data_IF_198497822417
#
_entry.id   IF_198497822417
#
_cell.length_a   1.000
_cell.length_b   1.000
_cell.length_c   1.000
_cell.angle_alpha   90.00
_cell.angle_beta   90.00
_cell.angle_gamma   90.00
#
_symmetry.space_group_name_H-M   'P 1'
#
loop_
_entity.id
_entity.type
_entity.pdbx_description
1 polymer ?
#
# COMPACT_ATOMS: atom_id res chain seq x y z
N UNK A 1 27.91 7.85 -7.84
CA UNK A 1 27.02 8.74 -7.38
C UNK A 1 27.51 9.39 -5.96
N UNK A 2 27.01 10.37 -5.65
CA UNK A 2 27.11 11.10 -4.39
C UNK A 2 26.48 10.79 -3.19
N UNK A 3 26.88 10.23 -1.86
CA UNK A 3 26.11 10.03 -0.89
C UNK A 3 25.51 11.08 -0.49
N UNK A 4 24.24 11.28 -0.41
CA UNK A 4 23.88 12.90 0.27
C UNK A 4 23.28 12.74 1.81
N UNK A 5 23.87 13.64 2.94
CA UNK A 5 23.24 13.60 3.88
C UNK A 5 21.81 13.76 4.29
N UNK A 6 21.05 12.56 4.66
CA UNK A 6 19.55 12.55 4.35
C UNK A 6 19.02 13.73 5.24
N UNK A 7 18.93 14.78 5.40
CA UNK A 7 18.38 15.88 5.74
C UNK A 7 17.04 16.17 4.92
N UNK A 8 17.81 16.67 3.64
CA UNK A 8 16.80 17.26 2.42
C UNK A 8 17.67 17.40 1.43
N UNK A 9 17.13 16.52 0.06
CA UNK A 9 17.99 16.79 -1.03
C UNK A 9 17.04 17.51 -2.08
N UNK A 10 17.21 18.64 -2.62
CA UNK A 10 16.14 19.20 -3.85
C UNK A 10 16.76 19.05 -4.57
N UNK A 11 16.32 18.55 -6.16
CA UNK A 11 16.87 18.44 -7.39
C UNK A 11 16.06 19.33 -8.47
N UNK A 12 16.50 20.01 -9.00
CA UNK A 12 16.05 20.46 -10.46
C UNK A 12 16.20 20.27 -11.55
N UNK A 13 15.85 20.02 -12.18
CA UNK A 13 16.18 19.74 -14.40
C UNK A 13 14.63 20.46 -14.87
N UNK A 14 14.54 21.23 -15.49
CA UNK A 14 13.62 22.55 -15.92
C UNK A 14 12.50 22.49 -14.76
N UNK A 15 11.27 22.13 -15.36
CA UNK A 15 10.35 22.06 -14.57
C UNK A 15 10.03 21.02 -13.52
N UNK A 16 10.72 19.89 -13.35
CA UNK A 16 10.56 18.73 -12.49
C UNK A 16 11.64 19.15 -11.59
N UNK A 17 11.06 18.69 -10.05
CA UNK A 17 11.20 19.27 -8.84
C UNK A 17 11.16 18.02 -8.03
N UNK A 18 12.41 17.63 -7.42
CA UNK A 18 12.21 16.57 -6.30
C UNK A 18 13.12 16.47 -4.85
N UNK A 19 11.98 16.37 -4.38
CA UNK A 19 12.61 16.59 -3.07
C UNK A 19 12.69 15.02 -2.07
N UNK A 20 13.57 14.87 -1.21
CA UNK A 20 13.51 13.44 -0.33
C UNK A 20 14.22 13.65 0.56
N UNK A 21 13.13 13.28 2.07
CA UNK A 21 13.10 13.80 2.99
C UNK A 21 13.29 12.16 4.40
N UNK A 22 14.30 11.82 5.34
CA UNK A 22 13.78 11.04 5.89
C UNK A 22 12.82 11.43 6.91
N UNK A 23 11.81 10.52 7.49
CA UNK A 23 10.70 11.23 8.16
C UNK A 23 10.71 10.04 9.48
N UNK A 24 10.39 10.36 10.81
CA UNK A 24 10.48 9.99 11.77
C UNK A 24 8.85 9.39 12.10
N UNK A 25 8.56 8.24 11.94
CA UNK A 25 7.06 7.90 12.53
C UNK A 25 6.52 9.16 13.73
N UNK A 26 4.88 9.66 13.94
CA UNK A 26 4.46 10.26 14.98
C UNK A 26 4.98 9.39 16.32
N UNK A 27 5.53 10.21 17.22
CA UNK A 27 5.93 9.32 19.02
C UNK A 27 4.50 8.46 19.22
N UNK A 28 4.49 7.50 18.84
CA UNK A 28 3.66 5.98 19.22
C UNK A 28 4.10 6.48 21.03
N UNK A 29 2.88 5.91 21.47
CA UNK A 29 2.76 5.82 23.05
C UNK A 29 3.86 4.56 23.72
N UNK A 30 4.49 4.14 22.74
CA UNK A 30 5.58 3.45 23.37
C UNK A 30 7.11 3.35 23.30
N UNK A 31 7.85 3.18 24.48
CA UNK A 31 9.40 3.33 24.34
C UNK A 31 10.18 3.06 23.31
N UNK A 32 9.64 2.45 22.25
CA UNK A 32 10.72 2.20 21.77
C UNK A 32 11.28 3.10 20.09
N UNK A 33 12.44 3.96 20.98
CA UNK A 33 13.11 4.40 20.16
C UNK A 33 13.39 3.88 18.23
N UNK A 34 12.56 3.77 17.46
CA UNK A 34 12.43 3.16 16.49
C UNK A 34 13.64 4.23 15.46
N UNK A 35 14.63 3.09 14.65
CA UNK A 35 15.70 3.67 13.87
C UNK A 35 14.93 4.12 12.89
N UNK A 36 15.59 5.60 11.95
CA UNK A 36 14.84 5.67 10.73
C UNK A 36 14.93 4.89 9.84
N UNK A 37 13.47 4.75 9.70
CA UNK A 37 13.01 3.05 8.82
C UNK A 37 12.33 3.63 7.57
N UNK A 38 12.29 4.80 7.22
CA UNK A 38 11.73 5.56 5.73
C UNK A 38 12.12 6.51 5.49
N UNK A 39 12.16 6.35 4.10
CA UNK A 39 12.07 7.72 3.39
C UNK A 39 11.15 8.08 2.29
N UNK A 40 10.55 9.27 2.35
CA UNK A 40 9.62 9.90 1.74
C UNK A 40 10.35 10.76 0.70
N UNK A 41 10.09 10.16 -0.60
CA UNK A 41 10.39 10.89 -1.64
C UNK A 41 9.66 11.76 -2.49
N UNK A 42 9.33 12.71 -3.01
CA UNK A 42 8.48 13.55 -3.94
C UNK A 42 9.00 14.18 -5.07
N UNK A 43 8.14 13.70 -6.31
CA UNK A 43 8.35 14.27 -7.35
C UNK A 43 7.59 15.32 -8.02
N UNK A 44 7.66 16.62 -8.39
CA UNK A 44 6.65 17.32 -8.93
C UNK A 44 7.07 18.02 -9.82
N UNK A 45 6.13 18.92 -10.19
CA UNK A 45 6.48 20.15 -11.08
C UNK A 45 6.72 21.50 -10.42
N UNK A 46 7.78 22.22 -10.44
CA UNK A 46 7.84 23.29 -10.31
C UNK A 46 7.06 24.57 -10.66
N UNK A 47 6.56 24.57 -12.05
CA UNK A 47 6.31 25.16 -12.51
C UNK A 47 4.91 25.15 -12.74
N UNK A 48 3.84 24.40 -12.44
CA UNK A 48 2.65 23.96 -12.60
C UNK A 48 2.05 23.29 -11.37
N UNK A 49 1.06 23.59 -10.79
CA UNK A 49 0.45 23.01 -9.75
C UNK A 49 -0.53 21.55 -10.60
N UNK A 50 0.01 20.41 -9.62
CA UNK A 50 -0.65 19.08 -10.23
C UNK A 50 -1.58 18.60 -8.93
N UNK A 51 -2.24 17.79 -9.24
CA UNK A 51 -3.48 16.63 -8.28
C UNK A 51 -2.64 15.95 -7.31
N UNK A 52 -2.45 16.36 -5.98
CA UNK A 52 -2.16 15.69 -4.95
C UNK A 52 -2.92 15.27 -4.24
N UNK A 53 -3.07 13.65 -3.70
CA UNK A 53 -3.62 13.55 -2.25
C UNK A 53 -3.82 14.75 -1.38
N UNK A 54 -4.69 15.29 -0.99
CA UNK A 54 -4.51 15.96 0.27
C UNK A 54 -4.14 15.89 1.08
N UNK A 55 -3.28 16.95 2.14
CA UNK A 55 -2.85 16.33 3.69
C UNK A 55 -3.49 16.37 4.59
N UNK A 56 -4.97 16.49 4.44
CA UNK A 56 -6.22 16.18 5.28
C UNK A 56 -6.70 15.18 4.85
N UNK A 57 -6.31 14.26 4.21
CA UNK A 57 -6.89 12.98 3.66
C UNK A 57 -5.60 12.23 4.40
N UNK A 58 -4.29 12.42 4.04
CA UNK A 58 -3.05 11.88 4.38
C UNK A 58 -1.83 12.87 4.64
N UNK A 59 -1.74 12.77 5.79
CA UNK A 59 -0.71 14.02 6.39
C UNK A 59 0.43 13.58 6.39
N UNK A 60 1.59 14.40 5.47
CA UNK A 60 2.98 14.32 4.88
C UNK A 60 3.52 14.33 6.49
N UNK A 61 4.43 14.07 6.97
CA UNK A 61 5.47 14.33 8.01
C UNK A 61 6.10 14.94 7.83
N UNK A 62 6.64 16.16 8.92
CA UNK A 62 7.48 16.98 8.95
C UNK A 62 8.95 16.43 8.82
N UNK A 63 10.00 17.06 8.26
CA UNK A 63 11.22 16.60 8.23
C UNK A 63 11.32 16.81 9.91
N UNK A 64 11.83 16.01 10.70
CA UNK A 64 12.60 15.88 11.73
C UNK A 64 13.70 16.28 11.82
N UNK A 65 14.28 17.89 12.89
CA UNK A 65 15.32 18.16 12.51
C UNK A 65 16.46 17.08 13.78
N UNK A 66 15.75 16.16 14.59
CA UNK A 66 16.47 15.27 14.93
C UNK A 66 16.74 14.08 14.63
N UNK A 67 16.54 13.88 13.43
CA UNK A 67 16.74 12.61 12.40
C UNK A 67 18.55 12.38 12.10
N UNK A 68 18.61 11.13 13.22
CA UNK A 68 19.84 10.79 12.74
C UNK A 68 20.47 9.95 11.79
N UNK A 69 21.12 10.46 10.94
CA UNK A 69 21.32 10.00 9.74
C UNK A 69 22.17 8.52 9.47
N UNK A 70 22.61 8.54 10.83
CA UNK A 70 23.87 7.87 11.35
C UNK A 70 22.94 6.37 11.63
N UNK A 71 21.75 6.48 11.55
CA UNK A 71 20.76 6.03 12.37
C UNK A 71 19.94 5.29 11.67
N UNK A 72 20.33 5.32 10.11
CA UNK A 72 18.70 5.53 9.08
C UNK A 72 18.89 4.10 8.32
N UNK A 73 18.03 3.19 8.10
CA UNK A 73 18.28 1.73 7.76
C UNK A 73 17.91 1.76 6.32
N UNK A 74 18.52 2.85 5.63
CA UNK A 74 17.87 2.84 3.99
C UNK A 74 18.48 4.55 3.41
N UNK A 75 19.41 4.48 2.67
CA UNK A 75 20.12 5.35 2.22
C UNK A 75 19.61 5.52 0.92
N UNK A 76 19.14 7.16 0.46
CA UNK A 76 19.00 7.60 -0.88
C UNK A 76 20.19 8.46 -1.68
N UNK A 77 20.37 7.68 -2.69
CA UNK A 77 21.81 8.26 -3.44
C UNK A 77 21.01 8.84 -4.66
N UNK A 78 21.42 9.79 -5.68
CA UNK A 78 21.10 10.00 -6.68
C UNK A 78 22.09 10.29 -7.94
N UNK A 79 22.06 10.33 -8.92
CA UNK A 79 22.86 11.19 -10.18
C UNK A 79 22.22 12.25 -10.98
N UNK A 80 22.22 13.38 -11.13
CA UNK A 80 21.83 14.42 -11.88
C UNK A 80 21.84 14.13 -13.35
N UNK A 81 22.21 13.74 -14.04
CA UNK A 81 22.83 13.69 -15.46
C UNK A 81 23.30 12.29 -15.82
N UNK A 82 23.03 11.14 -16.37
CA UNK A 82 21.36 11.18 -16.63
C UNK A 82 20.99 11.16 -15.14
N UNK A 83 19.79 11.96 -15.28
CA UNK A 83 18.37 11.68 -13.59
C UNK A 83 18.46 10.13 -13.32
N UNK A 84 18.90 9.68 -11.92
CA UNK A 84 18.43 8.20 -11.54
C UNK A 84 18.68 8.51 -10.01
N UNK A 85 17.96 7.34 -8.92
CA UNK A 85 18.20 7.36 -8.15
C UNK A 85 18.12 6.33 -7.55
N UNK A 86 18.74 5.75 -6.33
CA UNK A 86 18.76 4.33 -5.72
C UNK A 86 18.33 4.55 -4.24
N UNK A 87 17.42 3.73 -3.62
CA UNK A 87 17.75 3.70 -2.49
C UNK A 87 18.03 2.05 -2.23
N UNK A 88 18.74 2.17 -1.01
CA UNK A 88 19.81 0.82 -0.78
C UNK A 88 19.51 0.98 0.56
N UNK A 89 19.89 -0.35 1.27
CA UNK A 89 20.09 -0.57 2.67
C UNK A 89 21.48 0.16 3.49
N UNK A 90 21.29 0.80 4.38
CA UNK A 90 22.35 1.23 4.63
C UNK A 90 23.94 0.49 5.09
N UNK A 91 23.68 -0.74 5.68
CA UNK A 91 24.69 -1.74 6.60
C UNK A 91 24.86 -2.61 5.23
N UNK A 92 24.12 -3.46 4.06
CA UNK A 92 24.71 -4.45 3.44
C UNK A 92 25.03 -4.02 1.98
N UNK A 93 23.94 -2.79 1.68
CA UNK A 93 24.38 -1.91 0.65
C UNK A 93 23.05 -2.15 -0.61
N UNK A 94 22.57 -2.75 0.00
CA UNK A 94 21.32 -3.97 -1.02
C UNK A 94 20.40 -2.91 -1.46
N UNK A 95 20.61 -2.49 -2.93
CA UNK A 95 19.76 -2.03 -3.81
C UNK A 95 17.88 -2.40 -3.20
N UNK A 96 17.32 -1.68 -2.81
CA UNK A 96 15.81 -1.83 -2.62
C UNK A 96 15.15 -1.53 -3.83
N UNK A 97 15.58 -0.27 -4.45
CA UNK A 97 15.03 0.56 -5.62
C UNK A 97 15.76 1.12 -6.55
N UNK A 98 15.88 1.36 -7.44
CA UNK A 98 16.86 1.81 -8.64
C UNK A 98 16.21 2.12 -9.90
N UNK A 99 16.54 3.90 -10.26
CA UNK A 99 15.78 4.17 -11.66
C UNK A 99 16.93 3.63 -12.67
N UNK A 100 17.94 3.79 -12.19
CA UNK A 100 18.95 3.50 -13.16
C UNK A 100 19.15 2.59 -14.25
N UNK A 101 19.44 3.28 -15.47
CA UNK A 101 18.92 2.82 -16.94
C UNK A 101 17.86 3.33 -17.21
N UNK A 102 16.59 3.42 -16.81
CA UNK A 102 15.41 3.67 -17.17
C UNK A 102 15.28 5.02 -16.93
N UNK A 103 14.97 6.19 -17.74
CA UNK A 103 14.33 7.18 -18.28
C UNK A 103 13.38 7.63 -17.28
N UNK A 104 12.69 8.27 -15.98
CA UNK A 104 11.53 9.01 -15.87
C UNK A 104 11.11 9.79 -16.99
N UNK A 105 10.01 9.46 -17.32
CA UNK A 105 8.91 10.38 -17.76
C UNK A 105 7.92 11.35 -16.99
N UNK A 106 8.07 12.59 -17.56
CA UNK A 106 6.82 13.65 -16.61
C UNK A 106 6.20 14.79 -16.99
N UNK A 107 4.85 14.38 -17.67
CA UNK A 107 4.24 14.85 -18.52
C UNK A 107 3.01 15.29 -17.89
N UNK A 108 1.84 16.01 -18.55
CA UNK A 108 0.93 16.88 -18.13
C UNK A 108 -0.19 15.09 -17.48
N UNK A 109 -0.21 14.20 -18.29
CA UNK A 109 -1.24 13.43 -18.24
C UNK A 109 -0.33 12.09 -18.37
N UNK A 110 0.68 11.92 -18.17
CA UNK A 110 1.19 11.16 -18.43
C UNK A 110 2.52 10.47 -17.11
N UNK A 111 2.41 9.64 -16.68
CA UNK A 111 4.05 9.74 -15.70
C UNK A 111 4.59 8.48 -15.89
N UNK A 112 6.01 8.05 -15.62
CA UNK A 112 6.30 6.82 -15.99
C UNK A 112 7.56 6.83 -15.44
N UNK A 113 7.56 6.17 -14.24
CA UNK A 113 8.74 5.95 -13.45
C UNK A 113 8.88 4.10 -13.49
N UNK A 114 10.25 3.48 -13.26
CA UNK A 114 10.53 2.02 -13.67
C UNK A 114 11.82 1.94 -12.58
N UNK A 115 11.86 0.48 -11.94
CA UNK A 115 12.62 -0.10 -11.24
C UNK A 115 13.41 -1.18 -11.22
N UNK A 116 14.31 -1.82 -11.55
CA UNK A 116 15.14 -2.97 -11.39
C UNK A 116 14.45 -4.24 -10.29
N UNK A 117 13.87 -5.48 -10.78
CA UNK A 117 13.81 -6.37 -9.52
C UNK A 117 14.77 -7.30 -9.75
N UNK A 118 15.06 -8.03 -8.69
CA UNK A 118 15.32 -9.35 -8.82
C UNK A 118 14.76 -10.54 -9.71
N UNK A 119 15.53 -11.40 -10.24
CA UNK A 119 14.78 -12.34 -11.26
C UNK A 119 13.25 -13.34 -10.18
N UNK A 120 14.07 -13.40 -9.56
CA UNK A 120 13.33 -14.41 -8.38
C UNK A 120 12.45 -13.26 -7.12
N UNK A 121 12.40 -12.18 -7.63
CA UNK A 121 11.66 -11.08 -6.60
C UNK A 121 10.51 -11.94 -6.17
N UNK A 122 10.31 -11.49 -4.69
CA UNK A 122 8.77 -11.99 -4.18
C UNK A 122 8.06 -11.19 -4.00
N UNK A 123 6.94 -10.41 -5.00
CA UNK A 123 6.38 -9.26 -4.97
C UNK A 123 5.05 -9.77 -4.61
N UNK A 124 4.52 -9.36 -3.46
CA UNK A 124 3.12 -9.17 -2.99
C UNK A 124 2.40 -7.30 -2.88
N UNK A 125 1.07 -7.60 -3.22
CA UNK A 125 0.45 -6.13 -2.60
C UNK A 125 -0.23 -5.56 -3.61
N UNK A 126 -0.37 -4.54 -4.38
CA UNK A 126 -0.93 -3.90 -5.63
C UNK A 126 -2.36 -4.33 -5.65
N UNK A 127 -3.19 -4.21 -4.20
CA UNK A 127 -4.79 -5.12 -4.24
C UNK A 127 -5.28 -3.34 -4.64
N UNK A 128 -6.84 -3.63 -4.66
CA UNK A 128 -7.43 -4.81 -4.41
C UNK A 128 -7.44 -5.23 -5.39
N UNK A 129 -7.07 -7.28 -5.52
CA UNK A 129 -7.12 -8.01 -6.18
C UNK A 129 -8.04 -9.35 -5.95
N UNK A 130 -8.45 -10.39 -6.58
CA UNK A 130 -8.82 -11.55 -6.74
C UNK A 130 -7.90 -12.38 -7.11
N UNK A 131 -6.62 -12.19 -6.91
CA UNK A 131 -5.32 -13.44 -8.06
C UNK A 131 -4.44 -13.62 -6.71
N UNK A 132 -3.55 -14.64 -7.19
CA UNK A 132 -2.63 -14.83 -6.27
C UNK A 132 -1.90 -14.47 -5.45
N UNK A 133 -1.68 -14.58 -4.24
CA UNK A 133 -1.23 -13.43 -3.41
C UNK A 133 0.45 -13.46 -3.64
N UNK A 134 1.58 -13.88 -3.99
CA UNK A 134 2.24 -13.95 -4.71
C UNK A 134 2.24 -13.19 -6.15
N UNK A 135 2.59 -12.14 -6.66
CA UNK A 135 2.64 -11.69 -7.93
C UNK A 135 3.61 -12.38 -8.95
N UNK A 136 3.36 -12.60 -10.09
CA UNK A 136 3.98 -13.28 -10.83
C UNK A 136 5.05 -12.08 -11.94
N UNK A 137 6.12 -12.04 -11.62
CA UNK A 137 7.28 -11.30 -11.90
C UNK A 137 7.37 -11.68 -13.75
N UNK A 138 7.30 -12.55 -14.62
CA UNK A 138 7.37 -12.85 -15.66
C UNK A 138 6.43 -11.85 -16.74
N UNK A 139 5.14 -11.72 -16.37
CA UNK A 139 4.24 -10.81 -17.05
C UNK A 139 2.85 -10.55 -16.21
N UNK A 140 3.10 -9.75 -15.50
CA UNK A 140 1.50 -9.28 -14.67
C UNK A 140 1.89 -7.41 -14.70
N UNK A 141 0.27 -7.19 -15.29
CA UNK A 141 -0.42 -5.74 -15.52
C UNK A 141 -1.15 -5.82 -13.97
N UNK A 142 -0.78 -4.65 -12.94
CA UNK A 142 -2.13 -4.10 -12.17
C UNK A 142 -2.32 -2.94 -12.51
N UNK A 143 -3.70 -2.87 -12.72
CA UNK A 143 -4.84 -1.37 -13.19
C UNK A 143 -5.09 -1.27 -12.14
N UNK A 144 -4.52 -0.48 -11.23
CA UNK A 144 -5.15 0.03 -10.48
C UNK A 144 -6.36 1.29 -10.66
N UNK A 145 -7.65 1.09 -10.19
CA UNK A 145 -8.34 1.63 -10.62
C UNK A 145 -9.73 1.33 -9.85
N UNK A 146 -10.21 2.17 -9.24
CA UNK A 146 -11.08 1.59 -7.65
C UNK A 146 -12.60 1.70 -8.69
N UNK A 147 -13.05 0.58 -8.50
CA UNK A 147 -14.29 1.20 -9.37
C UNK A 147 -15.71 -0.05 -8.47
N UNK A 148 -16.91 0.04 -8.59
CA UNK A 148 -17.88 -1.32 -8.59
C UNK A 148 -17.30 -2.46 -9.31
N UNK A 149 -17.13 -3.35 -8.40
CA UNK A 149 -16.56 -5.07 -8.54
C UNK A 149 -17.73 -5.46 -8.48
N UNK A 150 -18.50 -5.75 -9.15
CA UNK A 150 -20.20 -6.62 -8.76
C UNK A 150 -19.28 -7.88 -8.96
N UNK A 151 -19.22 -9.23 -8.26
CA UNK A 151 -19.28 -10.39 -8.24
C UNK A 151 -17.97 -11.01 -7.98
N UNK A 152 -17.03 -9.78 -7.98
CA UNK A 152 -15.52 -9.97 -7.89
C UNK A 152 -15.13 -11.04 -9.18
N UNK A 153 -14.57 -10.19 -9.58
CA UNK A 153 -13.71 -10.67 -10.90
C UNK A 153 -12.63 -10.67 -10.68
N UNK A 154 -12.30 -11.89 -11.43
CA UNK A 154 -10.36 -12.04 -10.94
C UNK A 154 -9.91 -11.21 -12.36
N UNK A 155 -8.61 -10.59 -12.06
CA UNK A 155 -7.99 -10.13 -13.08
C UNK A 155 -7.97 -8.35 -13.15
N UNK A 156 -8.91 -8.26 -12.54
CA UNK A 156 -9.34 -6.50 -12.10
C UNK A 156 -9.08 -5.93 -11.10
N UNK A 157 -9.13 -4.45 -10.81
CA UNK A 157 -8.78 -4.14 -9.28
C UNK A 157 -10.18 -3.86 -9.10
N UNK A 158 -10.88 -4.43 -7.34
CA UNK A 158 -11.95 -4.34 -7.16
C UNK A 158 -12.11 -2.73 -6.37
N UNK A 159 -12.50 -2.77 -5.33
CA UNK A 159 -13.27 -1.61 -5.17
C UNK A 159 -12.47 -0.63 -4.27
N UNK A 160 -11.11 -0.94 -4.11
CA UNK A 160 -10.30 -0.29 -3.49
C UNK A 160 -8.89 -0.24 -4.43
N UNK A 161 -7.89 0.53 -4.31
CA UNK A 161 -6.27 0.99 -4.98
C UNK A 161 -5.80 0.81 -3.56
N UNK A 162 -4.51 -0.09 -4.06
CA UNK A 162 -3.56 -0.14 -2.72
C UNK A 162 -2.33 -0.06 -3.55
N UNK A 163 -1.89 0.97 -3.84
CA UNK A 163 -0.41 1.51 -4.42
C UNK A 163 0.72 0.96 -4.04
N UNK A 164 1.11 -0.18 -3.26
CA UNK A 164 1.86 -0.75 -2.59
C UNK A 164 2.26 -1.97 -3.11
N UNK A 165 3.48 -1.73 -2.84
CA UNK A 165 4.21 -3.36 -2.95
C UNK A 165 5.42 -3.62 -1.55
N UNK A 166 5.27 -5.09 -1.35
CA UNK A 166 6.20 -5.63 -0.51
C UNK A 166 7.20 -6.32 -1.41
N UNK A 167 8.27 -6.29 -1.08
CA UNK A 167 9.27 -7.22 -1.76
C UNK A 167 9.85 -8.39 -0.32
N UNK A 168 9.64 -9.83 -0.42
CA UNK A 168 10.15 -10.48 0.31
C UNK A 168 11.64 -10.85 -0.20
N UNK A 169 12.54 -10.88 0.42
CA UNK A 169 13.99 -11.45 -0.30
C UNK A 169 14.50 -12.67 0.23
N UNK A 170 15.19 -13.44 0.20
CA UNK A 170 15.76 -14.54 0.39
C UNK A 170 16.76 -14.11 1.58
N UNK A 171 16.66 -14.72 2.81
CA UNK A 171 17.37 -14.58 4.20
C UNK A 171 15.89 -13.92 5.21
N UNK A 172 15.40 -13.50 4.67
CA UNK A 172 13.74 -12.97 5.77
C UNK A 172 14.03 -11.58 5.27
N UNK A 173 14.10 -11.01 4.94
CA UNK A 173 14.49 -9.61 4.72
C UNK A 173 13.40 -8.77 3.82
N UNK A 174 12.68 -8.10 4.21
CA UNK A 174 11.78 -7.82 3.69
C UNK A 174 11.72 -6.10 3.51
N UNK A 175 10.96 -5.53 2.67
CA UNK A 175 10.71 -4.01 2.53
C UNK A 175 9.55 -3.94 2.03
N UNK A 176 8.63 -2.60 1.67
CA UNK A 176 7.81 -1.85 0.81
C UNK A 176 8.32 -0.57 0.29
N UNK A 177 7.28 0.05 -0.72
CA UNK A 177 7.15 0.83 -1.80
C UNK A 177 5.73 1.01 -1.93
N UNK A 178 5.44 2.32 -1.19
CA UNK A 178 4.36 2.78 -1.08
C UNK A 178 4.18 4.18 -2.12
N UNK A 179 3.32 4.12 -3.31
CA UNK A 179 3.16 5.27 -3.87
C UNK A 179 1.72 5.92 -3.56
N UNK A 180 2.11 6.95 -3.00
CA UNK A 180 0.70 7.66 -2.78
C UNK A 180 0.01 8.69 -3.60
N UNK A 181 -0.62 8.27 -4.10
CA UNK A 181 -1.45 8.56 -6.09
C UNK A 181 -2.90 7.97 -5.50
N UNK A 182 -3.85 8.45 -5.93
CA UNK A 182 -5.73 8.86 -6.21
C UNK A 182 -5.61 8.34 -8.11
N UNK A 183 -4.29 9.09 -8.32
CA UNK A 183 -4.89 8.67 -9.94
C UNK A 183 -4.61 7.15 -10.88
N UNK A 184 -5.41 6.97 -11.60
CA UNK A 184 -5.55 5.86 -12.33
C UNK A 184 -3.78 5.08 -13.12
N UNK A 185 -3.48 4.05 -12.31
CA UNK A 185 -2.39 3.43 -13.57
C UNK A 185 -2.57 2.25 -13.59
N UNK A 186 -1.44 1.92 -14.20
CA UNK A 186 -0.67 0.47 -14.44
C UNK A 186 0.17 0.45 -13.75
N UNK A 187 0.71 -0.61 -13.50
CA UNK A 187 2.00 -1.19 -12.13
C UNK A 187 2.01 -2.70 -13.11
N UNK A 188 3.07 -2.25 -13.85
CA UNK A 188 3.54 -3.84 -14.71
C UNK A 188 4.84 -4.30 -14.21
N UNK A 189 4.55 -5.78 -14.23
CA UNK A 189 6.44 -6.15 -13.40
C UNK A 189 6.40 -6.99 -14.82
N UNK A 190 7.59 -7.19 -15.31
CA UNK A 190 8.11 -7.65 -16.42
C UNK A 190 9.51 -8.65 -16.43
N UNK A 191 9.44 -10.21 -16.50
CA UNK A 191 10.86 -10.48 -16.74
C UNK A 191 11.55 -9.86 -18.01
N UNK A 192 13.24 -9.24 -18.04
CA UNK A 192 13.81 -8.66 -18.93
C UNK A 192 15.53 -9.91 -18.95
N UNK A 193 16.16 -9.11 -19.71
CA UNK A 193 17.70 -10.31 -19.63
C UNK A 193 18.48 -10.02 -18.41
N UNK A 194 18.02 -9.25 -17.61
CA UNK A 194 18.92 -9.10 -16.43
C UNK A 194 17.83 -9.00 -14.88
N UNK A 195 16.64 -9.80 -15.36
CA UNK A 195 16.24 -9.41 -13.84
C UNK A 195 14.63 -9.64 -14.27
N UNK A 196 13.96 -8.88 -13.51
CA UNK A 196 13.11 -8.22 -13.33
C UNK A 196 13.24 -7.36 -13.47
N UNK A 197 11.86 -6.53 -13.60
CA UNK A 197 11.66 -4.72 -13.55
C UNK A 197 9.99 -4.81 -13.24
N UNK A 198 10.02 -3.38 -12.15
CA UNK A 198 8.41 -3.20 -11.96
C UNK A 198 8.34 -1.36 -12.67
N UNK A 199 7.37 -1.42 -13.30
CA UNK A 199 6.89 0.02 -13.57
C UNK A 199 5.57 0.25 -13.57
N UNK A 200 5.68 2.09 -13.02
CA UNK A 200 4.24 3.00 -12.59
C UNK A 200 4.38 3.36 -13.89
N UNK A 201 2.59 3.01 -14.63
CA UNK A 201 2.33 3.96 -15.79
C UNK A 201 1.24 4.79 -14.36
N UNK A 202 1.24 6.29 -14.89
CA UNK A 202 0.06 6.99 -13.95
C UNK A 202 -0.29 7.84 -14.82
N UNK A 203 -1.57 8.55 -14.89
CA UNK A 203 -2.51 8.89 -16.14
C UNK A 203 -2.38 10.55 -15.36
N UNK A 204 -1.45 10.79 -14.58
CA UNK A 204 -1.69 12.16 -13.76
C UNK A 204 -0.77 12.26 -12.32
N UNK A 205 -0.82 13.66 -11.44
CA UNK A 205 -0.34 14.17 -10.43
C UNK A 205 0.60 13.61 -10.45
N UNK A 206 1.33 13.49 -9.16
CA UNK A 206 3.06 13.64 -9.04
C UNK A 206 3.77 12.33 -8.45
N UNK A 207 4.29 12.05 -8.46
CA UNK A 207 4.92 10.71 -7.65
C UNK A 207 5.49 11.46 -6.00
N UNK A 208 4.71 10.44 -5.47
CA UNK A 208 5.26 10.79 -4.04
C UNK A 208 4.99 9.35 -3.20
N UNK A 209 6.59 9.04 -2.95
CA UNK A 209 6.59 7.42 -2.77
C UNK A 209 7.04 7.63 -1.02
N UNK A 210 6.83 6.85 -0.74
CA UNK A 210 7.14 6.37 0.75
C UNK A 210 7.62 4.65 0.87
N UNK A 211 9.56 4.77 1.12
CA UNK A 211 10.11 3.79 0.94
C UNK A 211 10.50 3.35 2.21
N UNK A 212 9.91 1.87 2.64
CA UNK A 212 10.13 1.88 4.04
C UNK A 212 11.15 0.47 4.01
N UNK A 213 11.70 0.67 5.06
CA UNK A 213 13.27 -0.49 5.33
C UNK A 213 12.65 -1.58 5.56
N UNK A 214 11.65 -2.32 6.21
CA UNK A 214 10.85 -3.25 7.02
C UNK A 214 12.13 -4.07 7.94
N UNK A 215 12.20 -4.88 7.84
CA UNK A 215 13.60 -5.17 8.51
C UNK A 215 13.99 -6.75 7.46
N UNK A 216 15.19 -7.46 8.51
CA UNK A 216 16.17 -8.24 8.01
C UNK A 216 15.65 -9.58 8.37
N UNK A 217 14.67 -9.95 9.43
CA UNK A 217 14.66 -10.85 9.91
C UNK A 217 12.71 -10.67 10.63
N UNK A 218 12.34 -9.98 10.38
CA UNK A 218 11.00 -9.94 10.70
C UNK A 218 10.15 -9.37 9.54
N UNK A 219 9.25 -10.48 8.64
CA UNK A 219 8.61 -9.64 7.52
C UNK A 219 7.14 -8.81 8.20
N UNK A 220 6.77 -9.23 9.55
CA UNK A 220 5.84 -8.42 9.95
C UNK A 220 5.89 -7.01 9.95
N UNK A 221 7.64 -6.26 9.98
CA UNK A 221 7.99 -5.08 10.23
C UNK A 221 7.21 -4.08 9.52
N UNK A 222 7.25 -4.59 8.16
CA UNK A 222 6.68 -3.75 7.30
C UNK A 222 5.84 -3.57 6.91
N UNK A 223 4.69 -4.09 7.32
CA UNK A 223 3.57 -3.67 7.85
C UNK A 223 3.55 -2.78 9.22
N UNK A 224 3.85 -2.76 9.96
CA UNK A 224 3.96 -1.99 11.02
C UNK A 224 4.35 -0.28 10.40
N UNK A 225 5.28 -0.56 9.78
CA UNK A 225 6.18 0.73 9.35
C UNK A 225 5.03 1.26 8.35
N UNK A 226 4.38 0.82 7.51
CA UNK A 226 3.44 0.85 6.29
C UNK A 226 2.28 1.58 7.56
N UNK A 227 1.58 1.11 8.38
CA UNK A 227 0.33 1.66 9.12
C UNK A 227 1.01 2.63 10.00
N UNK A 228 1.94 2.91 10.37
CA UNK A 228 2.53 4.24 10.74
C UNK A 228 2.77 5.48 9.56
N UNK A 229 2.55 4.96 8.08
CA UNK A 229 2.23 6.37 7.44
C UNK A 229 0.62 6.20 7.25
N UNK A 230 -0.05 4.90 6.80
CA UNK A 230 -1.62 5.45 6.53
C UNK A 230 -2.93 5.37 7.68
N UNK A 231 -1.87 5.28 8.77
CA UNK A 231 -2.82 5.02 9.98
C UNK A 231 -3.45 3.40 10.21
N UNK A 232 -3.67 3.19 11.32
CA UNK A 232 -4.79 2.03 11.88
C UNK A 232 -6.24 1.95 11.39
N UNK A 233 -6.38 0.36 10.94
CA UNK A 233 -7.94 0.78 11.23
C UNK A 233 -8.46 1.30 12.32
N UNK A 234 -10.04 1.56 11.71
CA UNK A 234 -10.85 2.40 12.92
C UNK A 234 -11.41 1.12 14.16
N UNK A 235 -11.70 2.20 15.12
CA UNK A 235 -11.91 1.00 16.19
C UNK A 235 -13.57 1.04 15.67
N UNK A 236 -14.12 0.06 16.16
CA UNK A 236 -15.96 -0.37 15.55
C UNK A 236 -15.59 -0.93 17.28
N UNK A 237 -17.77 -1.12 16.87
CA UNK A 237 -17.78 -1.15 17.76
C UNK A 237 -17.83 -2.99 18.38
N UNK A 238 -18.21 -3.31 19.32
CA UNK A 238 -17.96 -4.66 19.80
C UNK A 238 -18.70 -5.59 18.97
N UNK A 239 -20.06 -4.85 18.88
CA UNK A 239 -21.27 -5.91 18.03
C UNK A 239 -20.87 -6.15 16.74
N UNK A 240 -19.90 -5.73 15.95
CA UNK A 240 -19.53 -5.77 14.63
C UNK A 240 -19.09 -7.01 14.62
N UNK A 241 -18.11 -7.66 15.30
CA UNK A 241 -17.11 -8.84 15.40
C UNK A 241 -18.29 -9.91 15.59
N UNK A 242 -19.60 -9.61 15.60
CA UNK A 242 -21.08 -10.90 15.41
C UNK A 242 -21.00 -11.77 14.46
N UNK A 243 -22.26 -12.71 14.17
CA UNK A 243 -22.22 -12.87 13.28
C UNK A 243 -23.38 -12.09 12.27
N UNK A 244 -23.54 -11.48 11.42
CA UNK A 244 -23.49 -10.67 10.16
C UNK A 244 -24.41 -11.50 8.69
N UNK A 245 -25.17 -11.43 9.14
CA UNK A 245 -26.37 -12.35 7.80
C UNK A 245 -26.50 -11.26 6.79
N UNK A 246 -26.03 -11.77 5.70
CA UNK A 246 -26.31 -10.02 4.44
C UNK A 246 -26.51 -10.65 3.29
N UNK A 247 -27.59 -10.18 2.88
CA UNK A 247 -27.70 -10.91 1.33
C UNK A 247 -28.06 -9.63 0.46
N UNK A 248 -28.10 -9.32 -1.28
CA UNK A 248 -28.78 -8.48 -1.57
C UNK A 248 -30.31 -8.86 -1.94
N UNK A 249 -31.61 -7.99 -2.13
CA UNK A 249 -32.89 -8.38 -2.22
C UNK A 249 -33.41 -9.39 -1.21
N UNK A 250 -33.53 -9.15 0.36
CA UNK A 250 -34.17 -9.69 0.82
C UNK A 250 -35.51 -9.30 0.51
N UNK A 251 -36.54 -10.03 0.26
CA UNK A 251 -38.12 -9.97 0.16
C UNK A 251 -39.23 -9.95 1.31
N UNK A 252 -38.35 -9.59 2.57
CA UNK A 252 -39.03 -9.70 3.53
C UNK A 252 -38.85 -10.98 4.73
N UNK A 253 -39.58 -10.94 6.23
CA UNK A 253 -39.09 -11.97 7.20
C UNK A 253 -39.53 -13.40 6.80
N UNK A 254 -40.99 -13.45 6.02
CA UNK A 254 -41.32 -14.79 5.80
C UNK A 254 -40.48 -15.39 4.84
N UNK A 255 -39.27 -15.36 3.75
CA UNK A 255 -38.59 -15.68 3.53
C UNK A 255 -37.28 -15.82 3.85
N UNK A 256 -36.85 -15.37 4.96
CA UNK A 256 -35.50 -15.25 5.77
C UNK A 256 -36.02 -16.34 6.81
N UNK A 257 -37.17 -16.92 7.18
CA UNK A 257 -37.67 -17.95 7.95
C UNK A 257 -37.34 -18.51 7.18
N UNK A 258 -38.02 -19.56 6.08
CA UNK A 258 -37.81 -20.24 5.23
C UNK A 258 -36.65 -20.50 4.51
N UNK A 259 -35.38 -19.11 4.69
CA UNK A 259 -33.78 -19.72 4.22
C UNK A 259 -33.21 -20.62 5.38
N UNK A 260 -33.80 -19.93 6.48
CA UNK A 260 -33.30 -20.50 7.82
C UNK A 260 -33.80 -22.14 7.84
N UNK A 261 -35.25 -22.27 7.88
CA UNK A 261 -35.65 -23.79 8.31
C UNK A 261 -34.99 -24.51 6.83
N UNK A 262 -34.86 -24.25 6.34
CA UNK A 262 -33.94 -25.11 4.45
C UNK A 262 -32.79 -25.45 4.83
N UNK A 263 -31.74 -24.27 5.55
CA UNK A 263 -30.79 -24.66 5.85
C UNK A 263 -30.38 -25.41 7.30
N UNK A 264 -30.98 -25.08 8.23
CA UNK A 264 -31.60 -26.10 9.69
C UNK A 264 -31.56 -27.59 8.81
N UNK A 265 -32.44 -28.11 7.49
CA UNK A 265 -32.54 -29.02 7.56
C UNK A 265 -31.44 -30.16 6.86
N UNK A 266 -30.65 -29.57 6.45
CA UNK A 266 -29.37 -30.10 5.39
C UNK A 266 -28.43 -30.10 6.48
N UNK A 267 -28.06 -29.67 7.50
CA UNK A 267 -27.45 -29.92 8.36
C UNK A 267 -27.42 -30.39 10.08
N UNK A 268 -27.26 -31.50 10.25
CA UNK A 268 -27.48 -32.10 11.22
C UNK A 268 -26.70 -31.89 12.56
N UNK A 269 -25.29 -31.68 12.14
CA UNK A 269 -24.25 -31.27 12.82
C UNK A 269 -23.77 -30.04 13.29
N UNK A 270 -24.42 -29.09 13.35
CA UNK A 270 -24.07 -27.88 13.59
C UNK A 270 -25.32 -27.55 14.85
N UNK A 271 -25.22 -26.92 16.03
CA UNK A 271 -25.91 -26.53 16.47
C UNK A 271 -26.03 -24.96 16.77
N UNK A 272 -25.85 -24.52 15.37
CA UNK A 272 -26.27 -22.99 14.71
C UNK A 272 -27.74 -22.46 15.40
N UNK A 273 -28.46 -23.22 15.88
CA UNK A 273 -30.22 -22.73 15.97
C UNK A 273 -30.10 -21.97 17.75
N UNK A 274 -29.01 -22.36 18.11
CA UNK A 274 -28.40 -21.93 19.56
C UNK A 274 -27.81 -20.61 19.53
N UNK A 275 -27.12 -20.29 19.19
CA UNK A 275 -26.52 -19.20 18.55
C UNK A 275 -26.86 -18.25 18.27
N UNK A 276 -28.01 -18.96 17.03
CA UNK A 276 -28.96 -17.54 16.54
C UNK A 276 -29.60 -17.14 17.28
N UNK A 277 -30.53 -17.65 18.36
CA UNK A 277 -31.70 -17.78 19.17
C UNK A 277 -30.84 -16.15 19.92
N UNK A 278 -29.35 -16.54 20.10
CA UNK A 278 -29.06 -15.07 20.94
C UNK A 278 -28.99 -14.36 20.56
N UNK A 279 -28.48 -14.18 19.40
CA UNK A 279 -28.07 -13.42 18.65
C UNK A 279 -29.54 -12.68 18.33
N UNK A 280 -30.78 -13.52 17.51
CA UNK A 280 -32.24 -12.49 17.47
C UNK A 280 -32.20 -11.46 18.40
N UNK A 281 -32.40 -11.94 19.70
CA UNK A 281 -32.91 -11.35 20.74
C UNK A 281 -32.40 -9.83 20.59
N UNK A 282 -31.36 -9.68 20.59
CA UNK A 282 -30.40 -8.85 20.62
C UNK A 282 -31.28 -7.55 19.52
N UNK A 283 -30.91 -8.02 17.91
CA UNK A 283 -31.30 -7.53 16.55
C UNK A 283 -32.84 -7.35 17.19
N UNK A 284 -33.73 -7.67 17.52
CA UNK A 284 -35.26 -7.19 17.89
C UNK A 284 -34.97 -6.39 18.62
N UNK A 285 -33.94 -6.16 19.90
CA UNK A 285 -33.93 -5.13 20.25
C UNK A 285 -33.72 -3.95 20.26
N UNK A 286 -32.30 -3.88 19.25
CA UNK A 286 -32.02 -2.63 18.50
C UNK A 286 -33.02 -2.19 17.52
N UNK A 287 -33.56 -3.58 16.89
CA UNK A 287 -34.96 -2.61 16.02
C UNK A 287 -36.03 -1.92 16.37
N UNK A 288 -36.48 -1.90 17.81
CA UNK A 288 -37.28 -1.52 18.25
C UNK A 288 -37.01 -0.26 18.81
N UNK A 289 -35.78 -0.04 19.57
CA UNK A 289 -35.15 0.99 19.55
C UNK A 289 -34.60 2.34 18.66
N UNK A 290 -34.81 2.07 17.30
CA UNK A 290 -34.59 2.93 16.52
C UNK A 290 -35.15 2.47 15.24
N UNK A 291 -36.82 2.50 15.11
CA UNK A 291 -37.85 2.89 13.85
C UNK A 291 -37.10 3.74 13.00
N UNK A 292 -37.09 2.98 12.05
CA UNK A 292 -36.71 4.40 10.93
C UNK A 292 -37.83 5.74 10.58
#
# INVERSE_FOLDING_TARGET
MRPVSPRHVTWRKGSIFLTASLSRPPPATHPYTTPETRIHLKITDASNARYEVPESVLPRPAADPKTRPDAAQILFTYSAAPFAFNISRAHTGDVLFTTAGHPLIFEPQFLRIKTALPRDANIYGLGEHSDPFRLDVVNTTRTLWARDAYGIPQGTNLYSSHPVYFEHRPAGSTHAVFLLSSSGMDVKIREGGNGASLEYNVIGGVFDFYFLAGSETDPAEVSRQYAQVVGTPAEVPFWSFGLHQCRYGYKGGSFFHLFLSLSSASDRSLNLTRLYRRGWRHFELLCRRYPA
#
